data_IF_336916388192
#
_entry.id   IF_336916388192
#
_cell.length_a   1.000
_cell.length_b   1.000
_cell.length_c   1.000
_cell.angle_alpha   90.00
_cell.angle_beta   90.00
_cell.angle_gamma   90.00
#
_symmetry.space_group_name_H-M   'P 1'
#
loop_
_entity.id
_entity.type
_entity.pdbx_description
1 polymer ?
#
# COMPACT_ATOMS: atom_id res chain seq x y z
N UNK A 1 8.16 -9.11 30.80
CA UNK A 1 7.09 -9.73 29.09
C UNK A 1 7.71 -8.59 28.28
N UNK A 2 8.85 -8.95 27.79
CA UNK A 2 9.41 -8.08 26.79
C UNK A 2 8.27 -7.65 26.04
N UNK A 3 7.39 -6.65 26.04
CA UNK A 3 6.62 -5.60 25.18
C UNK A 3 7.03 -5.43 23.90
N UNK A 4 6.53 -6.17 22.92
CA UNK A 4 7.16 -6.44 21.22
C UNK A 4 6.40 -4.73 21.19
N UNK A 5 7.22 -3.89 20.53
CA UNK A 5 6.84 -2.44 19.65
C UNK A 5 6.10 -3.02 19.09
N UNK A 6 4.81 -2.18 18.72
CA UNK A 6 3.58 -2.60 17.58
C UNK A 6 4.33 -2.14 16.37
N UNK A 7 4.12 -3.19 15.27
CA UNK A 7 4.48 -3.46 14.18
C UNK A 7 4.61 -1.96 13.41
N UNK A 8 5.33 -1.63 12.06
CA UNK A 8 5.24 -0.52 11.44
C UNK A 8 4.60 -0.93 10.44
N UNK A 9 3.22 -0.59 9.41
CA UNK A 9 3.17 -0.21 8.10
C UNK A 9 3.47 0.46 7.17
N UNK A 10 4.19 0.47 6.07
CA UNK A 10 4.16 1.49 5.02
C UNK A 10 3.51 1.17 3.91
N UNK A 11 3.00 2.45 3.40
CA UNK A 11 2.28 2.36 2.36
C UNK A 11 2.78 3.49 1.45
N UNK A 12 1.96 3.57 0.28
CA UNK A 12 2.16 4.40 -0.93
C UNK A 12 1.25 5.48 -0.53
N UNK A 13 1.72 6.83 -0.70
CA UNK A 13 1.01 8.01 -0.57
C UNK A 13 0.72 8.17 -2.42
N UNK A 14 -0.79 8.35 -2.66
CA UNK A 14 -1.05 8.51 -4.15
C UNK A 14 -1.43 9.99 -3.95
N UNK A 15 -1.39 10.65 -5.49
CA UNK A 15 -2.12 11.99 -5.65
C UNK A 15 -3.42 11.73 -5.37
N UNK A 16 -4.08 13.13 -4.90
CA UNK A 16 -5.17 13.51 -4.84
C UNK A 16 -6.66 12.58 -5.26
N UNK A 17 -6.52 13.05 -6.37
CA UNK A 17 -7.37 12.41 -7.88
C UNK A 17 -7.64 10.57 -7.46
N UNK A 18 -6.46 10.13 -7.49
CA UNK A 18 -6.33 8.91 -7.47
C UNK A 18 -6.84 8.59 -6.07
N UNK A 19 -6.43 8.73 -4.81
CA UNK A 19 -6.77 8.28 -3.78
C UNK A 19 -7.88 8.60 -3.79
N UNK A 20 -8.81 9.63 -4.23
CA UNK A 20 -10.21 10.01 -4.09
C UNK A 20 -10.82 9.10 -4.86
N UNK A 21 -10.24 8.78 -6.33
CA UNK A 21 -10.99 7.30 -6.90
C UNK A 21 -11.13 6.48 -6.16
N UNK A 22 -10.44 5.50 -5.97
CA UNK A 22 -10.34 4.53 -4.90
C UNK A 22 -10.69 4.37 -3.81
N UNK A 23 -11.06 5.86 -2.84
CA UNK A 23 -11.61 5.44 -1.29
C UNK A 23 -13.09 5.43 -1.76
N UNK A 24 -13.42 6.31 -3.24
CA UNK A 24 -14.72 6.15 -3.50
C UNK A 24 -15.36 4.84 -3.53
N UNK A 25 -14.91 4.15 -4.54
CA UNK A 25 -14.60 2.44 -4.54
C UNK A 25 -15.11 1.82 -3.36
N UNK A 26 -14.12 2.10 -2.31
CA UNK A 26 -13.74 1.41 -0.69
C UNK A 26 -15.48 1.62 -0.31
N UNK A 27 -15.53 2.81 -0.36
CA UNK A 27 -16.80 3.38 0.58
C UNK A 27 -17.92 2.78 -0.14
N UNK A 28 -18.09 2.53 -1.71
CA UNK A 28 -19.23 1.94 -2.13
C UNK A 28 -19.22 0.46 -2.08
N UNK A 29 -18.31 -0.76 -2.08
CA UNK A 29 -18.28 -1.60 -2.60
C UNK A 29 -17.63 -2.88 -1.16
N UNK A 30 -16.64 -2.03 -0.22
CA UNK A 30 -16.37 -2.59 0.96
C UNK A 30 -17.54 -2.27 1.98
N UNK A 31 -17.63 -3.80 2.65
CA UNK A 31 -19.11 -3.73 3.86
C UNK A 31 -18.24 -2.56 4.69
N UNK A 32 -19.35 -1.73 4.77
CA UNK A 32 -19.52 -0.75 6.06
C UNK A 32 -18.69 -0.67 7.49
N UNK A 33 -18.87 -1.75 7.74
CA UNK A 33 -18.89 -2.14 9.83
C UNK A 33 -17.26 -2.91 9.12
N UNK A 34 -16.69 -2.94 8.10
CA UNK A 34 -15.07 -3.49 8.12
C UNK A 34 -14.32 -2.20 7.77
N UNK A 35 -14.82 -1.42 6.83
CA UNK A 35 -13.97 -0.16 5.54
C UNK A 35 -13.49 0.81 6.78
N UNK A 36 -12.67 0.51 7.65
CA UNK A 36 -12.24 1.64 8.70
C UNK A 36 -10.89 2.31 8.27
N UNK A 37 -10.00 1.81 7.60
CA UNK A 37 -8.95 2.01 6.82
C UNK A 37 -9.36 2.68 5.11
N UNK A 38 -9.08 3.92 5.07
CA UNK A 38 -9.09 4.54 3.58
C UNK A 38 -8.02 3.61 2.42
N UNK A 39 -8.47 4.20 1.31
CA UNK A 39 -7.87 2.81 0.16
C UNK A 39 -6.54 3.42 0.51
N UNK A 40 -5.74 2.13 0.04
CA UNK A 40 -3.92 2.16 0.52
C UNK A 40 -3.50 0.95 -0.45
N UNK A 41 -1.68 1.01 -0.61
CA UNK A 41 -1.41 -0.25 -1.45
C UNK A 41 -0.30 -0.13 -0.75
N UNK A 42 -0.21 -1.16 -0.18
CA UNK A 42 0.91 -1.79 1.05
C UNK A 42 2.31 -1.93 0.18
N UNK A 43 3.59 -1.38 0.55
CA UNK A 43 4.89 -2.00 0.61
C UNK A 43 5.33 -2.76 1.52
N UNK A 44 4.89 -2.47 2.93
CA UNK A 44 5.06 -3.66 3.55
C UNK A 44 4.18 -3.81 4.96
N UNK A 45 4.36 -4.69 5.68
CA UNK A 45 2.69 -5.65 6.40
C UNK A 45 3.28 -5.37 7.91
N UNK A 46 4.26 -5.15 8.37
CA UNK A 46 4.76 -5.71 9.18
C UNK A 46 6.73 -5.76 9.53
N UNK A 47 7.08 -4.33 9.66
CA UNK A 47 8.59 -3.76 9.73
C UNK A 47 8.39 -3.67 11.40
N UNK A 48 9.94 -4.11 11.84
CA UNK A 48 9.87 -3.94 13.73
C UNK A 48 9.83 -2.63 13.84
N UNK A 49 8.67 -2.78 14.61
CA UNK A 49 8.33 -1.68 15.66
C UNK A 49 9.26 -0.88 16.67
N UNK A 50 10.10 -1.93 17.10
CA UNK A 50 10.95 -1.13 17.75
C UNK A 50 12.49 -0.85 17.12
N UNK A 51 12.29 -0.69 15.97
CA UNK A 51 13.78 -0.03 15.05
C UNK A 51 13.10 0.98 14.03
N UNK A 52 11.86 2.19 14.84
CA UNK A 52 10.73 3.23 13.93
C UNK A 52 11.61 4.10 13.55
N UNK A 53 13.15 4.57 14.25
CA UNK A 53 13.96 5.61 13.82
C UNK A 53 14.97 4.95 13.01
N UNK A 54 15.38 3.99 13.08
CA UNK A 54 15.88 3.34 12.04
C UNK A 54 15.59 3.20 10.32
N UNK A 55 14.00 2.81 10.95
CA UNK A 55 13.55 2.41 9.49
C UNK A 55 12.79 4.07 8.59
N UNK A 56 12.42 4.68 9.62
CA UNK A 56 12.27 6.07 9.19
C UNK A 56 13.57 6.97 8.67
N UNK A 57 14.68 6.95 9.22
CA UNK A 57 15.83 7.58 8.14
C UNK A 57 16.28 6.81 6.95
N UNK A 58 15.95 5.39 7.01
CA UNK A 58 16.39 4.70 5.83
C UNK A 58 14.96 4.76 5.00
N UNK A 59 13.91 4.83 5.01
CA UNK A 59 12.82 5.99 4.06
C UNK A 59 13.48 6.85 3.29
N UNK A 60 13.34 8.02 4.10
CA UNK A 60 14.28 9.25 3.89
C UNK A 60 14.87 9.42 3.28
N UNK A 61 16.33 8.78 3.39
CA UNK A 61 17.78 8.85 2.76
C UNK A 61 17.17 7.97 1.27
N UNK A 62 16.50 7.21 1.34
CA UNK A 62 16.10 6.46 -0.13
C UNK A 62 14.99 7.42 -1.03
N UNK A 63 14.16 7.58 -0.28
CA UNK A 63 12.97 8.54 -0.54
C UNK A 63 13.05 10.07 -1.41
N UNK A 64 14.44 10.83 -0.75
CA UNK A 64 14.88 12.04 -1.08
C UNK A 64 15.90 12.02 -2.37
N UNK A 65 16.43 10.60 -2.71
CA UNK A 65 17.52 10.38 -3.68
C UNK A 65 16.39 10.03 -4.99
N UNK A 66 15.32 9.74 -5.34
CA UNK A 66 14.00 9.15 -6.20
C UNK A 66 13.73 10.33 -6.50
N UNK A 67 13.30 10.57 -7.86
CA UNK A 67 12.37 11.34 -8.42
C UNK A 67 10.70 10.64 -8.07
N UNK A 68 9.97 11.66 -7.78
CA UNK A 68 8.24 11.13 -7.94
C UNK A 68 7.73 10.02 -9.03
N UNK A 69 7.84 9.13 -8.46
CA UNK A 69 7.67 8.33 -9.14
C UNK A 69 6.36 8.01 -9.80
N UNK A 70 5.98 7.45 -10.80
CA UNK A 70 4.62 6.92 -11.54
C UNK A 70 4.45 5.86 -11.47
N UNK A 71 3.21 5.54 -11.61
CA UNK A 71 2.31 4.30 -11.18
C UNK A 71 1.44 4.04 -12.19
N UNK A 72 1.21 3.34 -13.12
CA UNK A 72 0.45 2.60 -13.92
C UNK A 72 -1.01 1.53 -12.65
N UNK A 73 -1.61 1.81 -12.96
CA UNK A 73 -3.06 0.56 -12.82
C UNK A 73 -3.37 -0.29 -14.24
N UNK A 74 -2.96 -1.27 -14.01
CA UNK A 74 -2.98 -2.02 -15.15
C UNK A 74 -4.13 -3.01 -15.39
N UNK A 75 -4.88 -3.20 -14.38
CA UNK A 75 -6.05 -3.99 -14.39
C UNK A 75 -6.83 -4.48 -12.96
N UNK A 76 -7.36 -5.16 -13.32
CA UNK A 76 -8.15 -5.47 -11.49
C UNK A 76 -7.83 -7.09 -11.66
N UNK A 77 -7.78 -7.66 -10.22
CA UNK A 77 -7.51 -9.12 -9.95
C UNK A 77 -8.39 -9.39 -8.89
N UNK A 78 -9.23 -10.44 -9.14
CA UNK A 78 -9.87 -11.11 -8.34
C UNK A 78 -9.11 -11.92 -7.09
N UNK A 79 -9.59 -11.78 -5.89
CA UNK A 79 -8.92 -11.89 -4.74
C UNK A 79 -9.40 -12.98 -3.62
N UNK A 80 -10.43 -13.56 -5.15
CA UNK A 80 -11.66 -15.05 -3.89
C UNK A 80 -12.89 -14.32 -3.29
N UNK A 81 -12.54 -13.67 -2.53
CA UNK A 81 -13.41 -12.56 -1.61
C UNK A 81 -13.67 -11.23 -1.61
N UNK A 82 -13.18 -10.84 -2.51
CA UNK A 82 -13.07 -9.70 -3.30
C UNK A 82 -11.97 -9.24 -4.69
N UNK A 83 -12.06 -7.56 -4.63
CA UNK A 83 -11.51 -7.23 -6.09
C UNK A 83 -10.45 -5.93 -5.10
N UNK A 84 -9.44 -6.16 -6.23
CA UNK A 84 -8.27 -5.11 -6.53
C UNK A 84 -8.11 -4.68 -7.41
N UNK A 85 -7.68 -3.30 -7.49
CA UNK A 85 -7.05 -2.63 -8.96
C UNK A 85 -5.13 -3.11 -8.47
N UNK A 86 -4.74 -3.68 -9.70
CA UNK A 86 -3.02 -3.49 -9.66
C UNK A 86 -2.29 -2.91 -10.39
N UNK A 87 -1.11 -2.59 -9.35
CA UNK A 87 -0.36 -1.08 -9.69
C UNK A 87 0.52 -2.26 -10.20
N UNK A 88 1.53 -1.21 -11.32
CA UNK A 88 2.86 -1.52 -11.82
C UNK A 88 3.61 -0.16 -11.85
N UNK A 89 5.07 -0.43 -11.31
CA UNK A 89 5.90 0.93 -11.04
C UNK A 89 7.43 0.37 -10.78
N UNK A 90 8.23 -0.03 -11.53
CA UNK A 90 9.52 -0.36 -11.59
C UNK A 90 10.19 0.72 -10.59
N UNK A 91 10.34 2.00 -10.28
CA UNK A 91 10.40 2.66 -9.22
C UNK A 91 10.75 1.96 -8.02
N UNK A 92 8.92 1.92 -7.94
CA UNK A 92 9.18 1.88 -6.36
C UNK A 92 9.00 0.27 -6.17
N UNK A 93 9.11 -0.43 -7.45
CA UNK A 93 10.02 -2.07 -6.67
C UNK A 93 11.33 -1.73 -6.46
N UNK A 94 11.93 -0.96 -7.20
CA UNK A 94 13.51 -0.89 -6.84
C UNK A 94 13.93 -0.09 -5.61
N UNK A 95 12.24 0.87 -5.48
CA UNK A 95 13.04 1.27 -3.59
C UNK A 95 12.12 0.55 -2.53
N UNK A 96 11.15 -0.35 -2.48
CA UNK A 96 10.77 -1.34 -1.88
C UNK A 96 11.80 -2.79 -1.81
N UNK A 97 12.67 -3.02 -2.88
CA UNK A 97 13.93 -3.57 -3.11
C UNK A 97 15.10 -3.23 -2.06
N UNK A 98 14.81 -1.88 -1.98
CA UNK A 98 16.21 -1.28 -0.96
C UNK A 98 15.94 -1.73 0.12
N UNK A 99 14.78 -0.96 0.41
CA UNK A 99 14.35 -1.59 1.77
C UNK A 99 14.25 -2.64 2.44
N UNK A 100 13.47 -3.24 1.29
CA UNK A 100 13.84 -5.16 2.11
C UNK A 100 15.12 -5.56 2.31
N UNK A 101 16.48 -5.21 1.02
CA UNK A 101 17.83 -5.93 1.72
C UNK A 101 18.33 -4.94 3.15
N UNK A 102 17.80 -3.86 3.00
CA UNK A 102 17.96 -3.26 4.57
C UNK A 102 17.59 -3.26 5.72
N UNK A 103 16.50 -4.48 5.88
CA UNK A 103 15.69 -4.77 6.83
C UNK A 103 15.79 -6.30 7.01
N UNK A 104 16.42 -7.20 5.70
CA UNK A 104 16.47 -8.52 5.37
C UNK A 104 16.38 -9.51 6.46
N UNK A 105 16.97 -9.22 7.70
CA UNK A 105 16.86 -10.26 8.91
C UNK A 105 15.78 -10.11 10.03
N UNK A 106 15.44 -8.38 9.44
CA UNK A 106 13.81 -8.52 10.54
C UNK A 106 12.51 -8.94 9.36
N UNK A 107 12.89 -9.03 8.62
CA UNK A 107 10.92 -9.16 7.50
C UNK A 107 10.65 -10.44 7.95
N UNK A 108 9.09 -10.50 8.17
CA UNK A 108 8.20 -11.36 7.66
C UNK A 108 8.34 -11.78 6.60
N UNK A 109 7.95 -13.54 7.09
CA UNK A 109 7.82 -14.20 5.24
C UNK A 109 7.14 -13.00 4.34
N UNK A 110 5.95 -12.66 4.90
CA UNK A 110 5.11 -12.02 3.66
C UNK A 110 5.59 -11.02 2.96
N UNK A 111 6.35 -10.22 3.73
CA UNK A 111 7.48 -9.15 3.37
C UNK A 111 8.21 -9.43 2.64
N UNK A 112 9.30 -10.87 2.82
CA UNK A 112 10.43 -11.02 1.90
C UNK A 112 9.80 -11.70 0.79
N UNK A 113 8.73 -11.52 0.41
CA UNK A 113 7.94 -11.96 -0.77
C UNK A 113 8.12 -10.57 -1.96
N UNK A 114 8.18 -11.28 -3.18
CA UNK A 114 7.86 -10.36 -4.59
C UNK A 114 6.94 -9.43 -4.35
N UNK A 115 6.65 -8.46 -4.75
CA UNK A 115 5.76 -7.21 -4.10
C UNK A 115 4.96 -7.34 -5.41
N UNK A 116 3.63 -7.09 -4.96
CA UNK A 116 2.47 -7.32 -5.94
C UNK A 116 1.43 -6.16 -5.34
N UNK A 117 1.70 -4.98 -5.24
CA UNK A 117 1.27 -4.11 -5.25
C UNK A 117 -0.16 -3.85 -6.47
N UNK A 118 -1.25 -3.50 -5.24
CA UNK A 118 -2.38 -3.57 -5.32
C UNK A 118 -3.39 -2.91 -4.60
N UNK A 119 -4.33 -2.13 -5.05
CA UNK A 119 -5.64 -1.35 -4.09
C UNK A 119 -7.02 -1.82 -3.78
N UNK A 120 -7.02 -2.77 -2.47
CA UNK A 120 -8.29 -3.76 -2.33
C UNK A 120 -9.16 -2.46 -2.12
N UNK A 121 -10.22 -2.75 -3.60
CA UNK A 121 -11.91 -2.05 -2.96
C UNK A 121 -12.72 -2.41 -2.38
N UNK A 122 -12.54 -4.30 -2.39
CA UNK A 122 -13.48 -5.02 -2.17
C UNK A 122 -13.26 -6.30 -1.55
N UNK A 123 -13.16 -6.54 0.16
CA UNK A 123 -12.95 -8.00 0.66
C UNK A 123 -13.92 -8.41 1.64
N UNK A 124 -13.64 -9.38 1.88
CA UNK A 124 -14.59 -10.44 2.75
C UNK A 124 -16.20 -10.43 2.47
N UNK A 125 -16.27 -10.58 1.12
CA UNK A 125 -18.15 -10.44 0.32
C UNK A 125 -17.76 -11.99 -0.09
N UNK A 126 -18.92 -12.71 -0.06
CA UNK A 126 -19.18 -13.64 -0.94
C UNK A 126 -18.45 -13.84 -2.32
N UNK A 127 -17.76 -14.81 -2.75
CA UNK A 127 -17.16 -15.14 -3.72
C UNK A 127 -18.09 -14.53 -5.22
N UNK A 128 -19.34 -14.50 -5.16
CA UNK A 128 -20.06 -14.45 -5.95
C UNK A 128 -20.47 -13.19 -6.47
N UNK A 129 -20.40 -12.15 -5.34
CA UNK A 129 -20.72 -11.03 -5.29
C UNK A 129 -19.31 -9.88 -5.61
N UNK A 130 -18.09 -10.93 -5.29
CA UNK A 130 -16.89 -10.28 -6.01
C UNK A 130 -16.72 -10.83 -7.32
N UNK A 131 -17.45 -11.68 -7.96
CA UNK A 131 -17.41 -12.01 -9.39
C UNK A 131 -18.35 -10.62 -10.06
N UNK A 132 -19.61 -10.49 -9.59
CA UNK A 132 -19.85 -9.77 -10.22
C UNK A 132 -19.16 -7.66 -10.23
N UNK A 133 -18.79 -7.63 -9.33
CA UNK A 133 -18.14 -6.68 -8.95
C UNK A 133 -16.92 -6.50 -9.78
N UNK A 134 -16.35 -7.78 -9.72
CA UNK A 134 -14.99 -7.29 -11.06
C UNK A 134 -15.60 -7.31 -12.19
N UNK A 135 -16.30 -8.22 -13.35
CA UNK A 135 -17.04 -8.10 -14.36
C UNK A 135 -17.44 -6.71 -14.62
N UNK A 136 -18.05 -6.02 -13.63
CA UNK A 136 -18.63 -4.47 -14.15
C UNK A 136 -17.44 -3.84 -14.10
N UNK A 137 -16.50 -3.67 -13.06
CA UNK A 137 -15.57 -2.85 -13.44
C UNK A 137 -14.45 -3.34 -14.39
N UNK A 138 -14.40 -4.26 -14.69
CA UNK A 138 -13.24 -4.67 -16.28
C UNK A 138 -14.31 -4.19 -16.79
N UNK A 139 -15.71 -4.38 -17.26
CA UNK A 139 -16.30 -3.69 -18.70
C UNK A 139 -15.71 -2.20 -19.01
N UNK A 140 -15.45 -1.16 -18.21
CA UNK A 140 -15.42 0.11 -18.48
C UNK A 140 -13.97 0.69 -18.01
N UNK A 141 -13.14 -0.56 -17.55
CA UNK A 141 -11.89 -0.84 -16.92
C UNK A 141 -10.56 -0.42 -18.29
N UNK A 142 -9.91 1.33 -18.57
CA UNK A 142 -9.03 1.20 -19.30
C UNK A 142 -7.71 1.93 -18.33
N UNK A 143 -6.06 1.46 -18.75
CA UNK A 143 -5.41 1.74 -17.95
C UNK A 143 -4.99 3.33 -17.85
N UNK A 144 -4.80 3.43 -16.47
CA UNK A 144 -4.81 4.94 -16.19
C UNK A 144 -3.43 5.11 -15.43
N UNK A 145 -2.57 6.15 -15.51
CA UNK A 145 -1.72 6.24 -14.10
C UNK A 145 -1.85 7.70 -13.28
N UNK A 146 -0.63 7.57 -12.42
CA UNK A 146 -1.27 8.31 -11.19
C UNK A 146 0.36 8.36 -10.51
N UNK A 147 0.87 9.99 -10.00
CA UNK A 147 1.85 10.06 -9.58
C UNK A 147 2.06 9.08 -8.03
N UNK A 148 2.94 8.99 -7.41
CA UNK A 148 2.71 8.95 -5.32
C UNK A 148 3.83 9.99 -5.21
N UNK A 149 3.51 10.67 -4.74
CA UNK A 149 4.29 11.73 -4.26
C UNK A 149 5.12 11.01 -2.90
N UNK A 150 4.43 10.40 -2.27
CA UNK A 150 5.52 9.62 -1.27
C UNK A 150 5.24 8.54 -0.47
N UNK A 151 5.78 7.86 0.75
CA UNK A 151 5.41 6.40 0.92
C UNK A 151 4.67 7.36 2.71
N UNK A 152 3.67 6.85 3.18
CA UNK A 152 3.21 6.64 4.43
C UNK A 152 3.75 5.57 5.55
N UNK A 153 4.12 6.20 7.07
CA UNK A 153 4.48 5.09 7.80
C UNK A 153 3.39 5.37 9.11
N UNK A 154 2.80 4.54 9.00
CA UNK A 154 2.18 3.84 10.50
C UNK A 154 2.30 3.04 11.12
N UNK A 155 1.89 2.94 12.68
CA UNK A 155 2.04 1.55 13.72
C UNK A 155 0.55 1.22 13.66
N UNK A 156 0.50 -0.17 13.90
CA UNK A 156 -0.03 -0.89 13.90
C UNK A 156 -0.56 -1.37 14.88
N UNK A 157 -1.85 -0.86 15.72
CA UNK A 157 -2.37 -1.25 17.38
C UNK A 157 -3.72 -1.97 17.43
N UNK A 158 -3.41 -3.19 16.14
CA UNK A 158 -4.37 -4.37 16.25
C UNK A 158 -5.76 -4.43 15.38
N UNK A 159 -5.72 -2.97 14.76
CA UNK A 159 -6.89 -2.95 13.93
C UNK A 159 -6.72 -0.97 13.70
N UNK A 160 -6.37 -0.61 14.44
CA UNK A 160 -6.22 1.05 14.29
C UNK A 160 -5.22 0.97 13.61
N UNK A 161 -4.64 2.18 12.52
CA UNK A 161 -3.17 2.86 12.05
C UNK A 161 -3.49 3.91 12.71
N UNK A 162 -2.45 4.31 13.30
CA UNK A 162 -1.45 5.47 14.16
C UNK A 162 -0.49 6.28 13.10
N UNK A 163 -0.82 7.68 12.11
CA UNK A 163 -0.14 7.85 11.59
C UNK A 163 1.64 8.16 12.35
N UNK A 164 2.77 7.80 11.92
CA UNK A 164 3.69 8.22 12.00
C UNK A 164 4.69 9.10 11.42
N UNK A 165 4.87 8.99 10.06
CA UNK A 165 5.66 9.64 9.63
C UNK A 165 5.13 9.64 7.74
N UNK A 166 4.88 11.42 7.28
CA UNK A 166 4.70 11.39 5.76
C UNK A 166 6.26 11.23 5.11
N UNK A 167 7.08 10.54 4.18
CA UNK A 167 8.32 10.49 3.69
C UNK A 167 7.87 10.92 1.64
N UNK A 168 8.18 11.74 1.30
CA UNK A 168 7.97 12.39 0.00
C UNK A 168 9.22 11.90 -0.33
N UNK A 169 8.54 11.64 -1.85
CA UNK A 169 9.83 11.27 -2.98
C UNK A 169 10.50 12.85 -3.34
N UNK A 170 11.33 12.71 -3.99
CA UNK A 170 12.06 14.15 -4.47
C UNK A 170 12.71 14.87 -3.11
N UNK A 171 13.96 14.99 -3.32
CA UNK A 171 14.39 16.02 -2.65
C UNK A 171 14.83 16.87 -3.41
N UNK A 172 14.67 18.48 -3.01
CA UNK A 172 15.30 19.61 -3.66
C UNK A 172 16.54 19.58 -3.72
N UNK A 173 17.13 19.60 -5.03
CA UNK A 173 18.55 19.66 -5.07
C UNK A 173 19.27 21.18 -4.59
#
# INVERSE_FOLDING_TARGET
MSEHAPPLILTLQMEEDAFARFDALRRRHFPKALNHIPAHATLFHALPGDREAAITDRIDALARGMEVPEVTVTGLRFIGRGVAFVLESEALAAFRGGLAASFADALTPQDRQGWRPHVTVQNKVAPETARALQADLERDFAPFRFTAPGVLLWRYLGGPWEPRAALLFGGSR
#
